data_IF_201925894411
#
_entry.id   IF_201925894411
#
_cell.length_a   1.000
_cell.length_b   1.000
_cell.length_c   1.000
_cell.angle_alpha   90.00
_cell.angle_beta   90.00
_cell.angle_gamma   90.00
#
_symmetry.space_group_name_H-M   'P 1'
#
loop_
_entity.id
_entity.type
_entity.pdbx_description
1 polymer ?
#
# COMPACT_ATOMS: atom_id res chain seq x y z
N UNK A 1 6.36 -1.79 -36.10
CA UNK A 1 5.82 -2.21 -35.04
C UNK A 1 6.47 -3.33 -34.92
N UNK A 2 7.49 -3.25 -33.58
CA UNK A 2 7.69 -4.69 -33.14
C UNK A 2 7.15 -5.17 -32.23
N UNK A 3 6.40 -6.40 -32.16
CA UNK A 3 5.58 -6.67 -31.81
C UNK A 3 5.99 -6.54 -30.16
N UNK A 4 5.57 -6.10 -28.87
CA UNK A 4 5.57 -6.58 -27.55
C UNK A 4 6.12 -7.95 -27.21
N UNK A 5 7.53 -8.21 -26.79
CA UNK A 5 7.98 -9.52 -26.25
C UNK A 5 7.71 -9.36 -24.75
N UNK A 6 6.88 -10.38 -23.84
CA UNK A 6 6.61 -10.31 -22.46
C UNK A 6 8.58 -10.35 -22.01
N UNK A 7 8.73 -9.48 -21.05
CA UNK A 7 10.02 -9.34 -20.17
C UNK A 7 10.31 -10.03 -18.78
N UNK A 8 10.93 -9.80 -18.38
CA UNK A 8 10.99 -10.54 -17.02
C UNK A 8 10.32 -9.39 -15.80
N UNK A 9 9.99 -9.65 -14.83
CA UNK A 9 9.79 -8.55 -13.68
C UNK A 9 11.11 -8.34 -13.24
N UNK A 10 11.03 -6.99 -13.01
CA UNK A 10 12.21 -6.06 -12.27
C UNK A 10 12.11 -6.62 -10.49
N UNK A 11 13.09 -6.52 -9.95
CA UNK A 11 13.00 -6.59 -8.58
C UNK A 11 13.91 -6.18 -8.24
N UNK A 12 14.21 -5.05 -6.83
CA UNK A 12 15.40 -4.56 -6.44
C UNK A 12 16.27 -5.60 -5.69
N UNK A 13 17.60 -5.41 -5.46
CA UNK A 13 18.39 -5.96 -5.05
C UNK A 13 18.05 -5.93 -3.49
N UNK A 14 17.61 -4.97 -2.56
CA UNK A 14 17.62 -5.24 -1.69
C UNK A 14 16.05 -4.79 -1.41
N UNK A 15 15.81 -5.76 -0.15
CA UNK A 15 14.62 -5.78 0.21
C UNK A 15 13.88 -4.90 1.68
N UNK A 16 12.77 -4.78 1.61
CA UNK A 16 12.22 -3.77 2.32
C UNK A 16 10.92 -4.99 2.97
N UNK A 17 10.67 -3.60 4.46
CA UNK A 17 9.33 -4.31 5.24
C UNK A 17 8.32 -3.41 5.45
N UNK A 18 8.23 -2.29 6.05
CA UNK A 18 7.36 -1.01 6.32
C UNK A 18 8.37 0.27 5.18
N UNK A 19 7.15 -0.06 4.54
CA UNK A 19 8.08 1.56 3.34
C UNK A 19 6.53 2.91 3.04
N UNK A 20 7.28 3.75 2.83
CA UNK A 20 6.50 4.61 2.02
C UNK A 20 7.47 4.33 0.43
N UNK A 21 6.69 4.33 -0.53
CA UNK A 21 6.85 4.24 -1.64
C UNK A 21 6.37 5.35 -2.40
N UNK A 22 6.72 6.49 -3.17
CA UNK A 22 6.56 6.93 -4.60
C UNK A 22 7.34 6.79 -5.53
N UNK A 23 6.55 6.63 -6.94
CA UNK A 23 6.77 6.33 -8.36
C UNK A 23 5.92 6.82 -9.51
N UNK A 24 6.16 7.27 -10.17
CA UNK A 24 5.22 7.77 -11.58
C UNK A 24 5.84 6.69 -12.98
N UNK A 25 4.52 6.18 -12.90
CA UNK A 25 4.26 5.36 -14.48
C UNK A 25 3.56 5.62 -15.14
N UNK A 26 3.57 5.20 -16.97
CA UNK A 26 3.01 5.36 -17.82
C UNK A 26 2.29 4.15 -18.36
N UNK A 27 1.30 3.61 -18.94
CA UNK A 27 0.96 2.75 -19.62
C UNK A 27 0.34 3.18 -20.80
N UNK A 28 0.31 2.54 -21.89
CA UNK A 28 -0.13 2.78 -23.18
C UNK A 28 -1.31 1.86 -23.04
N UNK A 29 -2.13 1.78 -24.42
CA UNK A 29 -3.56 1.41 -24.45
C UNK A 29 -3.78 -0.09 -23.97
N UNK A 30 -4.63 -0.57 -23.28
CA UNK A 30 -5.33 -1.78 -23.08
C UNK A 30 -3.87 -2.90 -22.68
N UNK A 31 -3.17 -1.85 -21.42
CA UNK A 31 -1.67 -2.42 -20.64
C UNK A 31 -2.04 -2.68 -19.80
N UNK A 32 -1.31 -3.94 -19.12
CA UNK A 32 -1.60 -4.29 -17.86
C UNK A 32 -0.35 -4.35 -17.06
N UNK A 33 -0.03 -3.79 -15.89
CA UNK A 33 1.47 -4.21 -14.77
C UNK A 33 1.40 -4.41 -13.48
N UNK A 34 1.90 -4.06 -12.75
CA UNK A 34 1.65 -4.05 -11.21
C UNK A 34 2.85 -3.96 -10.61
N UNK A 35 2.50 -3.15 -9.25
CA UNK A 35 3.57 -3.33 -8.44
C UNK A 35 3.94 -3.76 -6.93
N UNK A 36 4.64 -4.79 -6.91
CA UNK A 36 4.72 -5.80 -5.63
C UNK A 36 5.32 -5.40 -4.39
N UNK A 37 4.29 -4.88 -3.47
CA UNK A 37 5.15 -4.87 -1.99
C UNK A 37 5.72 -6.09 -1.69
N UNK A 38 6.87 -6.17 -0.95
CA UNK A 38 7.98 -7.53 -1.02
C UNK A 38 7.93 -8.48 -2.12
N UNK A 39 7.43 -7.96 -3.45
CA UNK A 39 7.64 -9.17 -4.37
C UNK A 39 6.30 -9.95 -4.04
N UNK A 40 5.05 -9.68 -3.16
CA UNK A 40 4.15 -10.72 -3.16
C UNK A 40 2.71 -9.84 -2.69
N UNK A 41 2.89 -8.81 -2.78
CA UNK A 41 1.06 -7.55 -2.52
C UNK A 41 1.24 -6.74 -3.64
N UNK A 42 0.26 -7.11 -4.47
CA UNK A 42 0.33 -6.40 -5.83
C UNK A 42 -0.75 -5.00 -5.39
N UNK A 43 -0.26 -3.57 -6.20
CA UNK A 43 -1.27 -2.78 -6.62
C UNK A 43 -1.37 -2.98 -8.05
N UNK A 44 -2.11 -2.90 -8.39
CA UNK A 44 -2.51 -3.34 -9.93
C UNK A 44 -2.43 -2.10 -10.66
N UNK A 45 -1.86 -1.70 -11.59
CA UNK A 45 -1.82 -0.81 -12.73
C UNK A 45 -1.96 -1.79 -14.16
N UNK A 46 -3.64 -1.05 -14.21
CA UNK A 46 -3.91 -1.00 -15.46
C UNK A 46 -4.68 -0.06 -16.20
N UNK A 47 -5.07 -0.17 -18.15
CA UNK A 47 -5.44 0.78 -18.72
C UNK A 47 -7.10 1.04 -18.27
N UNK A 48 -7.23 1.51 -16.91
CA UNK A 48 -8.82 1.60 -16.91
C UNK A 48 -9.30 3.43 -17.23
N UNK A 49 -9.25 3.73 -18.28
CA UNK A 49 -9.29 5.32 -18.07
C UNK A 49 -11.28 4.82 -18.91
N UNK A 50 -11.69 6.24 -18.28
CA UNK A 50 -13.22 6.22 -18.17
C UNK A 50 -13.71 4.94 -17.66
N UNK A 51 -13.40 4.07 -16.77
CA UNK A 51 -13.83 3.18 -16.09
C UNK A 51 -14.83 3.57 -15.06
N UNK A 52 -16.17 3.33 -14.70
CA UNK A 52 -16.70 4.55 -13.64
C UNK A 52 -17.11 3.75 -13.13
N UNK A 53 -17.16 1.93 -12.58
CA UNK A 53 -17.33 1.76 -11.32
C UNK A 53 -16.24 0.62 -11.82
N UNK A 54 -14.68 1.11 -10.86
CA UNK A 54 -13.99 0.36 -10.74
C UNK A 54 -13.63 -1.23 -10.13
N UNK A 55 -13.14 -2.27 -10.48
CA UNK A 55 -13.47 -3.44 -9.82
C UNK A 55 -12.08 -3.99 -9.44
N UNK A 56 -11.72 -4.58 -8.95
CA UNK A 56 -9.96 -5.51 -8.10
C UNK A 56 -9.31 -5.51 -9.67
N UNK A 57 -9.77 -5.58 -10.79
CA UNK A 57 -8.92 -5.97 -11.86
C UNK A 57 -8.58 -4.44 -12.21
N UNK A 58 -8.71 -2.98 -11.89
CA UNK A 58 -8.34 -2.34 -12.28
C UNK A 58 -7.01 -1.19 -11.63
N UNK A 59 -6.56 0.01 -12.75
CA UNK A 59 -5.85 0.87 -12.18
C UNK A 59 -5.80 1.14 -10.49
N UNK A 60 -4.97 0.92 -9.51
CA UNK A 60 -4.74 1.21 -8.42
C UNK A 60 -5.73 0.44 -7.26
N UNK A 61 -6.44 -0.57 -8.27
CA UNK A 61 -6.89 -2.05 -6.97
C UNK A 61 -5.64 -2.40 -6.02
N UNK A 62 -6.07 -3.04 -5.00
CA UNK A 62 -5.22 -4.21 -4.34
C UNK A 62 -5.61 -5.28 -4.71
N UNK A 63 -4.60 -6.21 -5.84
CA UNK A 63 -5.26 -7.37 -6.36
C UNK A 63 -5.45 -8.70 -5.91
N UNK A 64 -6.32 -9.37 -6.25
CA UNK A 64 -6.80 -10.33 -5.51
C UNK A 64 -5.85 -12.03 -5.38
N UNK A 65 -6.27 -12.23 -4.13
CA UNK A 65 -5.42 -13.94 -3.89
C UNK A 65 -5.94 -15.10 -4.74
N UNK A 66 -5.03 -15.98 -5.07
CA UNK A 66 -5.81 -17.39 -5.74
C UNK A 66 -5.53 -18.30 -4.85
N UNK A 67 -6.95 -19.28 -5.19
CA UNK A 67 -6.67 -20.55 -4.04
C UNK A 67 -7.23 -21.23 -5.53
N UNK A 68 -6.53 -22.29 -5.81
CA UNK A 68 -7.60 -23.33 -6.91
C UNK A 68 -8.62 -24.17 -6.13
N UNK A 69 -8.19 -24.67 -4.96
CA UNK A 69 -8.74 -25.59 -4.16
C UNK A 69 -10.19 -25.05 -3.58
N UNK A 70 -10.37 -23.72 -3.90
CA UNK A 70 -12.15 -23.14 -3.55
C UNK A 70 -12.63 -23.57 -4.64
N UNK A 71 -11.89 -24.16 -5.55
CA UNK A 71 -13.91 -24.52 -6.76
C UNK A 71 -13.44 -23.57 -7.77
N UNK A 72 -13.78 -23.94 -8.86
CA UNK A 72 -13.97 -23.44 -10.52
C UNK A 72 -14.69 -21.98 -10.07
N UNK A 73 -14.44 -20.62 -10.57
CA UNK A 73 -15.03 -19.51 -10.69
C UNK A 73 -14.84 -18.84 -8.93
N UNK A 74 -14.66 -19.11 -8.14
CA UNK A 74 -14.54 -19.03 -6.66
C UNK A 74 -13.03 -18.88 -6.02
N UNK A 75 -11.84 -19.09 -7.16
CA UNK A 75 -10.38 -19.20 -6.91
C UNK A 75 -9.85 -17.94 -6.56
N UNK A 76 -10.27 -16.85 -6.95
CA UNK A 76 -9.96 -15.35 -6.17
C UNK A 76 -10.91 -14.57 -5.01
N UNK A 77 -9.85 -14.32 -4.57
CA UNK A 77 -10.45 -13.75 -3.39
C UNK A 77 -9.85 -12.63 -2.82
N UNK A 78 -10.04 -11.69 -1.67
CA UNK A 78 -9.62 -10.56 -1.09
C UNK A 78 -8.62 -9.89 -2.14
N UNK A 79 -9.67 -9.78 -3.25
CA UNK A 79 -9.12 -7.89 -4.09
C UNK A 79 -10.42 -6.80 -3.67
N UNK A 80 -9.48 -5.70 -3.67
CA UNK A 80 -10.22 -4.78 -2.92
C UNK A 80 -10.28 -4.16 -4.35
N UNK A 81 -11.41 -3.55 -4.96
CA UNK A 81 -11.60 -2.27 -6.01
C UNK A 81 -11.12 -1.04 -5.36
N UNK A 82 -10.46 -0.02 -6.00
CA UNK A 82 -10.51 1.22 -5.89
C UNK A 82 -11.45 2.52 -5.31
N UNK A 83 -11.64 3.04 -4.70
CA UNK A 83 -12.86 3.74 -3.96
C UNK A 83 -13.95 4.71 -5.59
N UNK A 84 -12.31 4.33 -6.00
CA UNK A 84 -12.84 6.07 -7.73
C UNK A 84 -11.45 5.41 -8.74
N UNK A 85 -12.09 5.81 -9.40
CA UNK A 85 -11.28 5.44 -10.56
C UNK A 85 -10.41 6.85 -10.87
N UNK A 86 -9.23 6.67 -10.80
CA UNK A 86 -8.03 8.11 -10.47
C UNK A 86 -7.56 7.77 -12.17
N UNK A 87 -7.34 6.58 -12.65
CA UNK A 87 -6.29 6.64 -13.61
C UNK A 87 -6.71 7.70 -14.95
N UNK A 88 -5.51 7.84 -15.00
CA UNK A 88 -5.38 9.21 -16.36
C UNK A 88 -5.36 8.20 -17.61
N UNK A 89 -5.65 9.19 -19.01
CA UNK A 89 -5.48 8.64 -20.29
C UNK A 89 -4.30 8.09 -20.63
N UNK A 90 -4.32 6.90 -21.10
CA UNK A 90 -2.62 5.93 -22.05
C UNK A 90 -2.25 7.08 -22.73
N UNK A 91 -0.32 6.74 -22.02
CA UNK A 91 0.37 7.51 -22.55
C UNK A 91 0.64 8.96 -21.64
N UNK A 92 -0.08 8.94 -20.73
CA UNK A 92 0.03 9.89 -19.56
C UNK A 92 0.74 9.72 -18.26
N UNK A 93 1.86 10.03 -17.85
CA UNK A 93 2.54 9.88 -16.74
C UNK A 93 1.58 9.87 -15.51
N UNK A 94 1.74 8.73 -14.73
CA UNK A 94 0.73 8.65 -13.42
C UNK A 94 1.85 8.35 -12.31
N UNK A 95 1.06 9.58 -11.20
CA UNK A 95 1.97 9.08 -9.97
C UNK A 95 1.46 8.43 -8.72
N UNK A 96 1.79 7.48 -8.32
CA UNK A 96 1.25 6.48 -7.50
C UNK A 96 1.79 6.31 -6.54
N UNK A 97 1.29 6.76 -4.53
CA UNK A 97 2.26 6.70 -3.58
C UNK A 97 1.32 5.65 -2.83
N UNK A 98 2.44 4.71 -2.21
CA UNK A 98 2.05 3.64 -1.39
C UNK A 98 2.42 3.64 -0.15
N UNK A 99 1.58 3.64 1.27
CA UNK A 99 2.00 3.36 2.34
C UNK A 99 1.80 1.75 2.84
N UNK A 100 2.73 1.20 3.24
CA UNK A 100 2.73 -0.45 3.50
C UNK A 100 3.42 -0.74 4.53
N UNK A 101 2.71 -1.43 5.29
CA UNK A 101 3.39 -2.40 6.56
C UNK A 101 3.35 -3.60 6.40
N UNK A 102 4.83 -4.23 6.31
CA UNK A 102 5.23 -6.00 6.34
C UNK A 102 4.50 -6.27 7.35
N UNK A 103 4.08 -7.87 7.19
CA UNK A 103 3.47 -8.45 7.82
C UNK A 103 4.84 -8.73 9.23
N UNK A 104 4.02 -9.10 10.45
CA UNK A 104 4.96 -9.52 11.43
C UNK A 104 5.23 -10.65 11.95
N UNK A 105 5.94 -10.99 12.83
CA UNK A 105 6.56 -12.40 13.11
C UNK A 105 7.00 -12.55 14.32
N UNK A 106 6.74 -13.12 15.36
CA UNK A 106 7.35 -13.71 16.33
C UNK A 106 7.25 -14.90 16.31
N UNK A 107 8.93 -15.89 16.88
CA UNK A 107 8.99 -17.20 17.02
C UNK A 107 8.84 -17.57 15.27
N UNK A 108 8.87 -17.16 14.50
CA UNK A 108 8.32 -18.11 13.24
C UNK A 108 7.14 -18.35 12.93
N UNK A 109 6.20 -17.88 13.83
CA UNK A 109 4.93 -17.31 13.11
C UNK A 109 4.11 -16.10 13.14
N UNK A 110 3.88 -15.87 11.82
CA UNK A 110 3.08 -14.36 11.71
C UNK A 110 2.42 -13.78 13.17
N UNK A 111 2.56 -12.73 13.01
CA UNK A 111 1.57 -12.10 14.16
C UNK A 111 0.58 -11.09 13.68
N UNK A 112 0.72 -10.71 12.94
CA UNK A 112 0.04 -9.49 12.39
C UNK A 112 0.02 -9.51 10.40
N UNK A 113 -0.70 -9.53 10.04
CA UNK A 113 -0.94 -9.55 8.28
C UNK A 113 -0.18 -8.14 7.88
N UNK A 114 -0.16 -8.48 6.33
CA UNK A 114 0.35 -7.14 5.89
C UNK A 114 -0.78 -5.95 5.59
N UNK A 115 -0.52 -4.77 5.57
CA UNK A 115 -1.52 -3.50 5.51
C UNK A 115 -0.98 -2.88 4.56
N UNK A 116 -1.60 -2.41 3.54
CA UNK A 116 -1.79 -1.28 2.77
C UNK A 116 -2.28 -0.38 3.80
N UNK A 117 -1.55 0.52 4.45
CA UNK A 117 -2.20 1.84 5.49
C UNK A 117 -2.67 2.78 4.45
N UNK A 118 -2.10 3.17 3.17
CA UNK A 118 -2.44 4.26 2.23
C UNK A 118 -2.26 4.14 0.84
N UNK A 119 -3.05 4.24 -0.23
CA UNK A 119 -2.67 3.94 -1.47
C UNK A 119 -3.07 5.00 -2.26
N UNK A 120 -2.65 5.99 -2.92
CA UNK A 120 -2.70 7.14 -3.81
C UNK A 120 -2.77 6.79 -5.10
N UNK A 121 -3.79 6.96 -6.42
CA UNK A 121 -2.73 7.45 -7.40
C UNK A 121 -3.30 9.14 -8.00
N UNK A 122 -2.44 9.81 -8.46
CA UNK A 122 -2.60 11.24 -9.08
C UNK A 122 -3.21 11.77 -8.26
N UNK A 123 -2.97 11.92 -6.49
CA UNK A 123 -3.34 12.46 -5.54
C UNK A 123 -4.63 12.46 -4.82
N UNK A 124 -5.62 11.32 -5.45
CA UNK A 124 -6.97 10.59 -5.35
C UNK A 124 -6.63 9.66 -4.24
N UNK A 125 -6.97 9.38 -2.83
CA UNK A 125 -6.92 8.06 -1.99
C UNK A 125 -7.90 7.21 -2.36
N UNK A 126 -7.15 6.10 -2.64
CA UNK A 126 -8.13 4.66 -3.34
C UNK A 126 -8.25 4.03 -2.17
N UNK A 127 -7.22 3.58 -1.37
CA UNK A 127 -7.60 2.32 0.06
C UNK A 127 -7.09 3.24 1.19
N UNK A 128 -7.24 2.94 1.97
CA UNK A 128 -6.81 3.19 3.29
C UNK A 128 -6.93 2.06 4.32
N UNK A 129 -6.21 1.06 5.07
CA UNK A 129 -6.04 0.31 6.54
C UNK A 129 -6.69 -1.18 5.48
N UNK A 130 -6.20 -1.14 4.29
CA UNK A 130 -6.63 -2.70 3.91
C UNK A 130 -5.53 -3.75 4.14
N UNK A 131 -5.91 -4.86 5.29
CA UNK A 131 -4.80 -6.05 5.30
C UNK A 131 -5.09 -7.13 4.57
N UNK A 132 -3.91 -8.07 4.15
CA UNK A 132 -4.12 -9.20 3.79
C UNK A 132 -3.65 -10.29 4.21
N UNK A 133 -3.94 -11.34 3.93
CA UNK A 133 -3.81 -12.68 5.00
C UNK A 133 -2.83 -13.44 4.01
N UNK A 134 -2.15 -13.03 3.11
CA UNK A 134 -1.21 -13.53 2.35
C UNK A 134 -0.69 -12.99 0.73
N UNK A 135 0.29 -13.51 0.33
CA UNK A 135 0.60 -12.47 -1.09
C UNK A 135 -0.84 -12.38 -1.93
N UNK A 136 -1.06 -11.76 -2.90
CA UNK A 136 -1.65 -11.78 -4.15
C UNK A 136 -1.02 -12.64 -5.81
N UNK A 137 -2.24 -13.15 -6.02
CA UNK A 137 -2.40 -13.61 -7.55
C UNK A 137 -0.84 -13.44 -8.46
N UNK A 138 -0.08 -14.39 -8.39
CA UNK A 138 1.06 -14.32 -9.32
C UNK A 138 2.54 -13.28 -8.79
N UNK A 139 2.31 -13.21 -7.31
CA UNK A 139 3.69 -12.60 -6.62
C UNK A 139 4.60 -13.53 -7.19
N UNK A 140 5.84 -13.43 -6.59
CA UNK A 140 7.17 -13.70 -7.17
C UNK A 140 7.63 -14.61 -5.70
N UNK A 141 7.00 -14.70 -4.80
CA UNK A 141 7.14 -15.32 -3.32
C UNK A 141 5.58 -15.95 -3.25
N UNK A 142 5.54 -17.21 -2.95
CA UNK A 142 4.60 -17.84 -2.43
C UNK A 142 3.81 -18.01 -1.00
N UNK A 143 5.32 -17.70 -0.34
CA UNK A 143 5.37 -18.00 1.34
C UNK A 143 5.48 -16.17 1.84
N UNK A 144 5.26 -16.06 3.11
CA UNK A 144 5.14 -14.46 3.88
C UNK A 144 6.19 -14.85 4.36
N UNK A 145 7.24 -13.74 4.36
CA UNK A 145 8.21 -13.24 5.29
C UNK A 145 8.12 -11.63 5.88
N UNK A 146 8.93 -11.54 6.85
CA UNK A 146 8.99 -10.06 7.42
C UNK A 146 9.51 -8.75 6.57
N UNK A 147 10.37 -9.42 5.48
CA UNK A 147 10.87 -8.73 4.26
C UNK A 147 11.15 -9.36 2.79
N UNK A 148 11.26 -8.51 1.70
CA UNK A 148 11.64 -8.79 0.35
C UNK A 148 11.39 -7.80 -0.24
N UNK A 149 12.04 -8.20 -2.00
CA UNK A 149 11.91 -7.22 -2.67
C UNK A 149 11.08 -6.26 -3.26
N UNK A 150 10.85 -4.86 -3.57
CA UNK A 150 10.06 -4.70 -4.59
C UNK A 150 9.98 -4.97 -5.59
N UNK A 151 9.16 -5.75 -6.33
CA UNK A 151 8.70 -5.94 -8.02
C UNK A 151 7.82 -5.48 -8.63
N UNK A 152 8.50 -4.57 -9.66
CA UNK A 152 7.73 -4.13 -11.04
C UNK A 152 7.11 -5.09 -12.08
N UNK A 153 6.19 -5.32 -12.37
CA UNK A 153 5.73 -6.53 -13.04
C UNK A 153 5.93 -5.65 -14.95
N UNK A 154 6.76 -6.71 -15.59
CA UNK A 154 7.62 -6.53 -16.65
C UNK A 154 6.44 -7.50 -17.97
N UNK A 155 6.36 -8.73 -18.00
CA UNK A 155 5.66 -9.93 -18.55
C UNK A 155 4.38 -9.77 -18.52
N UNK A 156 3.36 -8.40 -18.65
CA UNK A 156 2.00 -8.63 -18.95
C UNK A 156 1.21 -7.63 -19.91
N UNK A 157 2.23 -6.48 -20.41
CA UNK A 157 2.06 -5.11 -21.03
C UNK A 157 3.06 -3.93 -21.00
N UNK A 158 3.64 -3.49 -21.70
CA UNK A 158 4.43 -2.20 -22.02
C UNK A 158 3.87 -1.21 -20.74
N UNK A 159 4.98 -1.44 -19.96
CA UNK A 159 4.90 0.04 -18.68
C UNK A 159 6.44 0.74 -18.81
N UNK A 160 5.95 2.09 -18.36
CA UNK A 160 7.61 2.78 -18.08
C UNK A 160 7.16 3.27 -16.83
N UNK A 161 8.29 3.07 -16.05
CA UNK A 161 8.38 3.77 -14.77
C UNK A 161 9.68 4.68 -14.73
N UNK A 162 9.79 6.00 -14.16
CA UNK A 162 10.31 6.52 -13.45
C UNK A 162 10.25 7.14 -11.86
N UNK A 163 11.10 8.23 -11.00
CA UNK A 163 11.23 8.96 -9.94
C UNK A 163 10.69 7.80 -8.84
N UNK A 164 11.28 6.45 -8.99
CA UNK A 164 11.07 5.76 -7.74
C UNK A 164 12.02 5.80 -6.86
N UNK A 165 11.30 6.45 -5.69
CA UNK A 165 11.52 7.03 -4.04
C UNK A 165 10.71 5.77 -3.08
N UNK A 166 11.31 5.11 -2.39
CA UNK A 166 11.71 4.11 -1.34
C UNK A 166 12.18 4.51 -0.03
N UNK A 167 11.37 5.27 0.72
CA UNK A 167 11.63 5.50 2.43
C UNK A 167 11.09 4.37 3.15
N UNK A 168 11.96 3.86 4.15
CA UNK A 168 12.26 2.75 4.83
C UNK A 168 11.92 3.60 5.69
N UNK A 169 10.49 2.71 7.05
CA UNK A 169 10.63 3.12 8.34
C UNK A 169 10.13 1.55 8.78
N UNK A 170 11.47 1.50 10.07
CA UNK A 170 10.42 0.58 11.31
C UNK A 170 9.95 1.02 11.93
N UNK A 171 9.15 1.14 12.00
CA UNK A 171 8.37 1.44 13.48
C UNK A 171 8.79 0.16 14.37
N UNK A 172 10.13 0.83 15.25
CA UNK A 172 9.90 0.05 16.43
C UNK A 172 8.94 -0.20 17.28
N UNK A 173 8.68 -0.71 18.86
CA UNK A 173 7.48 -0.43 19.49
C UNK A 173 7.87 0.62 19.49
N UNK A 174 6.15 1.27 18.97
CA UNK A 174 6.07 2.65 20.24
C UNK A 174 6.56 2.23 21.68
N UNK A 175 7.70 2.71 22.29
CA UNK A 175 7.88 3.36 23.26
C UNK A 175 7.41 4.52 23.87
N UNK A 176 5.73 3.91 24.07
CA UNK A 176 5.38 5.19 24.84
C UNK A 176 5.95 5.71 26.33
N UNK A 177 6.22 6.82 26.25
CA UNK A 177 7.59 7.33 27.57
C UNK A 177 6.22 7.83 28.07
N UNK A 178 6.43 8.18 29.63
CA UNK A 178 5.33 8.66 30.37
C UNK A 178 4.33 9.34 30.13
N UNK A 179 3.06 9.51 30.36
CA UNK A 179 1.93 10.56 29.49
C UNK A 179 2.27 11.55 30.54
N UNK A 180 2.84 12.90 30.00
CA UNK A 180 2.58 14.16 30.62
C UNK A 180 1.00 14.65 30.59
N UNK A 181 0.26 14.79 31.82
CA UNK A 181 -0.88 15.45 31.98
C UNK A 181 -1.23 16.50 32.53
N UNK A 182 -1.75 17.59 31.86
CA UNK A 182 -2.42 18.85 33.31
C UNK A 182 -3.74 18.71 32.90
N UNK A 183 -4.23 18.90 34.38
CA UNK A 183 -6.01 18.94 34.22
C UNK A 183 -6.25 20.91 34.83
N UNK A 184 -7.22 21.09 33.89
CA UNK A 184 -7.74 22.44 34.46
C UNK A 184 -9.24 22.26 34.73
N UNK A 185 -10.00 22.91 36.33
CA UNK A 185 -11.00 22.99 36.26
C UNK A 185 -11.32 24.29 36.07
N UNK A 186 -12.49 23.97 34.78
CA UNK A 186 -13.56 25.23 34.72
C UNK A 186 -13.38 25.23 33.11
N UNK A 187 -15.16 25.68 32.92
CA UNK A 187 -15.45 25.74 31.07
C UNK A 187 -14.33 26.86 30.45
N UNK A 188 -13.80 26.13 29.61
CA UNK A 188 -13.28 27.14 28.31
C UNK A 188 -14.11 27.45 27.30
N UNK A 189 -15.17 28.23 26.91
CA UNK A 189 -16.00 28.57 26.07
C UNK A 189 -15.35 28.66 24.76
N UNK A 190 -13.88 28.43 24.40
CA UNK A 190 -13.30 28.94 23.40
C UNK A 190 -12.06 28.02 23.89
N UNK A 191 -11.30 26.99 23.05
CA UNK A 191 -10.34 26.36 22.65
C UNK A 191 -9.03 27.63 22.71
N UNK A 192 -8.44 28.10 23.89
CA UNK A 192 -7.54 29.48 23.56
C UNK A 192 -5.94 28.57 23.11
N UNK A 193 -5.81 28.87 21.80
CA UNK A 193 -4.35 28.18 21.63
C UNK A 193 -2.96 27.95 22.74
N UNK A 194 -3.76 29.11 23.78
CA UNK A 194 -2.61 29.23 24.99
C UNK A 194 -3.40 29.00 26.28
N UNK A 195 -3.51 28.08 26.83
CA UNK A 195 -3.82 28.64 28.98
C UNK A 195 -3.02 29.68 29.20
N UNK A 196 -3.63 30.81 29.91
CA UNK A 196 -3.23 31.69 30.38
C UNK A 196 -3.04 31.50 31.77
N UNK A 197 -4.10 30.22 32.88
CA UNK A 197 -3.89 29.76 33.87
C UNK A 197 -2.76 28.89 33.84
N UNK A 198 -2.02 28.44 35.63
CA UNK A 198 -1.35 27.54 35.48
C UNK A 198 -2.52 26.12 35.91
N UNK A 199 -2.34 24.95 35.61
CA UNK A 199 -3.43 23.65 35.84
C UNK A 199 -3.33 23.47 37.18
N UNK A 200 -4.66 23.45 37.47
CA UNK A 200 -5.04 22.25 38.84
C UNK A 200 -4.53 21.22 38.97
N UNK A 201 -3.91 20.91 38.59
CA UNK A 201 -3.24 19.40 38.66
C UNK A 201 -2.11 18.90 37.33
N UNK A 202 -0.99 18.45 37.54
CA UNK A 202 -0.38 18.02 37.00
C UNK A 202 0.62 16.94 36.79
N UNK A 203 0.91 16.14 36.16
CA UNK A 203 1.84 14.79 36.60
C UNK A 203 1.92 14.16 34.83
N UNK A 204 2.88 12.98 35.78
CA UNK A 204 3.56 12.07 34.54
C UNK A 204 2.54 10.66 35.05
N UNK A 205 2.16 9.96 34.37
CA UNK A 205 1.36 8.43 34.41
C UNK A 205 2.09 7.61 33.69
N UNK A 206 2.22 6.15 34.26
CA UNK A 206 3.21 5.24 33.37
C UNK A 206 2.14 4.56 32.66
N UNK A 207 2.35 4.23 31.61
CA UNK A 207 1.51 3.49 30.32
C UNK A 207 1.60 2.26 31.09
#
# INVERSE_FOLDING_TARGET
KTPYQATDNLLTKDDHGDIHLELDFMLPKGSNSGVYLMGRYEVQLYDSWGVKNPKYIDCGAIYQRWDESRGKGREGFEGFAPRQNAALAPGLWQHLTVDFEAPKFEGGRKVRNARFVKVTLNGTTLHENIELTGPTRAAAFTDEAPRGPLMLQGDHGAVAFRNIAIERFERGPLALGPVSYAFYNGYAETIPGRFTKAPDAQGTAPL
#
